data_IF_016746363672
#
_entry.id   IF_016746363672
#
_cell.length_a   1.000
_cell.length_b   1.000
_cell.length_c   1.000
_cell.angle_alpha   90.00
_cell.angle_beta   90.00
_cell.angle_gamma   90.00
#
_symmetry.space_group_name_H-M   'P 1'
#
loop_
_entity.id
_entity.type
_entity.pdbx_description
1 polymer ?
#
# COMPACT_ATOMS: atom_id res chain seq x y z
N UNK A 1 -16.25 -48.79 57.99
CA UNK A 1 -17.48 -48.87 57.77
C UNK A 1 -18.14 -47.08 58.11
N UNK A 2 -18.35 -46.50 56.92
CA UNK A 2 -19.09 -45.47 57.59
C UNK A 2 -19.97 -44.53 55.82
N UNK A 3 -20.35 -44.28 55.75
CA UNK A 3 -20.46 -43.75 53.96
C UNK A 3 -21.06 -42.16 54.81
N UNK A 4 -20.35 -41.67 53.56
CA UNK A 4 -20.43 -39.98 54.05
C UNK A 4 -21.40 -39.81 52.61
N UNK A 5 -22.50 -39.41 52.65
CA UNK A 5 -23.59 -39.00 51.75
C UNK A 5 -23.15 -37.51 51.21
N UNK A 6 -22.82 -37.12 50.07
CA UNK A 6 -23.00 -36.15 48.99
C UNK A 6 -24.13 -34.98 49.38
N UNK A 7 -24.03 -33.85 49.92
CA UNK A 7 -25.30 -32.78 49.66
C UNK A 7 -24.42 -31.70 48.53
N UNK A 8 -25.36 -31.65 47.14
CA UNK A 8 -24.70 -31.37 46.50
C UNK A 8 -25.71 -29.69 46.56
N UNK A 9 -25.33 -28.11 46.57
CA UNK A 9 -25.80 -26.63 46.52
C UNK A 9 -25.67 -26.41 44.60
N UNK A 10 -26.13 -26.16 44.78
CA UNK A 10 -26.67 -24.98 43.61
C UNK A 10 -26.13 -23.52 43.87
N UNK A 11 -25.56 -23.06 43.11
CA UNK A 11 -25.67 -21.75 42.93
C UNK A 11 -25.17 -21.25 41.42
N UNK A 12 -26.35 -20.92 40.92
CA UNK A 12 -26.57 -19.77 39.78
C UNK A 12 -25.64 -19.53 39.29
N UNK A 13 -25.05 -19.52 37.74
CA UNK A 13 -24.46 -18.59 37.28
C UNK A 13 -25.56 -17.41 37.05
N UNK A 14 -24.85 -16.04 36.76
CA UNK A 14 -25.59 -15.17 35.63
C UNK A 14 -24.80 -14.84 34.43
N UNK A 15 -25.48 -15.29 33.45
CA UNK A 15 -25.48 -14.77 32.18
C UNK A 15 -26.45 -14.08 32.03
N UNK A 16 -26.13 -12.54 31.32
CA UNK A 16 -26.65 -11.77 30.54
C UNK A 16 -26.28 -10.53 29.90
N UNK A 17 -25.99 -10.79 29.05
CA UNK A 17 -26.05 -9.63 27.91
C UNK A 17 -26.28 -8.20 28.69
N UNK A 18 -24.94 -7.16 28.21
CA UNK A 18 -25.29 -5.64 27.53
C UNK A 18 -24.62 -5.62 26.88
N UNK A 19 -24.74 -5.85 25.63
CA UNK A 19 -24.54 -5.21 24.19
C UNK A 19 -25.20 -3.54 24.25
N UNK A 20 -24.62 -2.64 25.23
CA UNK A 20 -25.26 -1.42 25.23
C UNK A 20 -24.72 -1.11 23.24
N UNK A 21 -25.72 -1.12 22.99
CA UNK A 21 -26.54 -0.31 21.50
C UNK A 21 -25.67 1.08 21.69
N UNK A 22 -24.20 0.84 20.96
CA UNK A 22 -23.14 2.28 20.61
C UNK A 22 -24.30 2.93 19.46
N UNK A 23 -23.87 3.98 19.94
CA UNK A 23 -24.60 5.12 18.81
C UNK A 23 -24.08 5.21 17.39
N UNK A 24 -24.27 4.54 16.35
CA UNK A 24 -24.04 4.53 15.19
C UNK A 24 -24.44 5.41 14.63
N UNK A 25 -22.83 6.87 14.53
CA UNK A 25 -23.43 7.73 13.42
C UNK A 25 -24.18 7.50 12.05
N UNK A 26 -25.32 7.68 11.21
CA UNK A 26 -26.19 7.20 9.94
C UNK A 26 -24.44 7.57 9.21
N UNK A 27 -24.03 6.15 8.51
CA UNK A 27 -22.70 6.29 7.25
C UNK A 27 -23.90 5.94 6.04
N UNK A 28 -22.94 6.92 5.67
CA UNK A 28 -23.43 7.83 3.92
C UNK A 28 -21.69 7.77 3.28
N UNK A 29 -20.79 6.34 2.92
CA UNK A 29 -19.96 6.60 2.11
C UNK A 29 -20.13 5.58 0.79
N UNK A 30 -19.92 6.45 -0.03
CA UNK A 30 -19.85 5.38 -0.98
C UNK A 30 -18.33 5.02 -1.19
N UNK A 31 -18.45 3.93 -1.09
CA UNK A 31 -17.01 2.87 -1.26
C UNK A 31 -16.70 2.95 -2.16
N UNK A 32 -15.44 3.56 -2.88
CA UNK A 32 -14.88 3.38 -3.97
C UNK A 32 -14.14 2.38 -3.55
N UNK A 33 -14.16 1.22 -3.34
CA UNK A 33 -12.85 -0.02 -3.62
C UNK A 33 -12.40 0.91 -4.95
N UNK A 34 -11.12 0.77 -5.32
CA UNK A 34 -10.55 1.52 -6.50
C UNK A 34 -10.73 0.63 -7.32
N UNK A 35 -12.10 0.79 -7.80
CA UNK A 35 -12.44 0.33 -9.35
C UNK A 35 -11.75 0.72 -10.36
N UNK A 36 -11.17 -0.09 -11.23
CA UNK A 36 -10.10 0.57 -12.53
C UNK A 36 -11.60 1.28 -13.02
N UNK A 37 -11.07 2.61 -13.44
CA UNK A 37 -11.57 3.17 -13.78
C UNK A 37 -11.72 3.27 -15.30
N UNK A 38 -13.20 3.27 -16.12
CA UNK A 38 -14.06 2.85 -16.56
C UNK A 38 -13.01 2.29 -18.16
N UNK A 39 -12.33 3.03 -18.20
CA UNK A 39 -11.40 2.63 -19.34
C UNK A 39 -10.51 1.32 -19.43
N UNK A 40 -10.73 0.76 -17.90
CA UNK A 40 -10.06 -0.68 -17.49
C UNK A 40 -10.89 -1.48 -17.49
N UNK A 41 -11.40 -1.94 -17.89
CA UNK A 41 -12.73 -2.96 -17.37
C UNK A 41 -12.71 -3.56 -18.85
N UNK A 42 -11.99 -4.85 -18.81
CA UNK A 42 -11.60 -5.94 -19.33
C UNK A 42 -10.71 -5.66 -20.74
N UNK A 43 -9.81 -4.80 -20.20
CA UNK A 43 -8.79 -4.66 -21.71
C UNK A 43 -7.53 -5.98 -21.55
N UNK A 44 -7.40 -6.35 -22.80
CA UNK A 44 -6.52 -7.54 -22.68
C UNK A 44 -5.06 -7.10 -23.18
N UNK A 45 -3.90 -7.85 -23.33
CA UNK A 45 -2.62 -7.75 -23.95
C UNK A 45 -2.85 -7.47 -24.75
N UNK A 46 -3.56 -7.61 -26.18
CA UNK A 46 -3.77 -7.38 -27.25
C UNK A 46 -3.98 -5.24 -27.58
N UNK A 47 -4.72 -5.10 -26.37
CA UNK A 47 -5.26 -3.80 -26.25
C UNK A 47 -3.49 -2.97 -26.03
N UNK A 48 -3.32 -3.41 -24.69
CA UNK A 48 -1.89 -3.22 -23.99
C UNK A 48 -0.47 -3.06 -25.16
N UNK A 49 -0.24 -4.02 -26.24
CA UNK A 49 0.48 -3.96 -27.52
C UNK A 49 -0.16 -3.29 -28.73
N UNK A 50 -1.46 -3.21 -28.40
CA UNK A 50 -1.05 -2.01 -29.79
C UNK A 50 -1.37 -0.79 -29.76
N UNK A 51 -1.38 -0.24 -28.02
CA UNK A 51 -1.33 1.16 -27.61
C UNK A 51 0.32 1.67 -27.30
N UNK A 52 0.89 0.39 -27.54
CA UNK A 52 2.68 0.47 -27.46
C UNK A 52 3.09 0.38 -28.74
N UNK A 53 2.31 -0.09 -29.42
CA UNK A 53 2.65 -0.20 -30.69
C UNK A 53 2.77 0.85 -31.96
N UNK A 54 1.76 1.74 -32.00
CA UNK A 54 1.02 2.34 -32.72
C UNK A 54 2.28 3.79 -32.52
N UNK A 55 2.53 3.60 -33.96
CA UNK A 55 3.79 3.88 -34.11
C UNK A 55 3.96 5.64 -34.67
N UNK A 56 3.08 6.15 -33.97
CA UNK A 56 3.08 8.19 -33.81
C UNK A 56 3.71 8.55 -32.54
N UNK A 57 4.53 9.17 -33.51
CA UNK A 57 5.09 10.70 -33.53
C UNK A 57 4.22 11.40 -32.61
N UNK A 58 4.64 10.77 -30.94
CA UNK A 58 4.20 11.02 -30.03
C UNK A 58 5.65 12.25 -29.80
N UNK A 59 5.83 13.27 -29.12
CA UNK A 59 7.13 13.85 -28.46
C UNK A 59 7.58 13.23 -27.87
N UNK A 60 8.95 12.86 -28.03
CA UNK A 60 9.65 11.51 -26.86
C UNK A 60 9.88 12.68 -25.84
N UNK A 61 10.06 14.13 -26.02
CA UNK A 61 9.97 15.21 -24.94
C UNK A 61 9.24 15.52 -24.25
N UNK A 62 7.88 15.10 -24.29
CA UNK A 62 6.75 15.15 -23.97
C UNK A 62 6.38 14.38 -22.78
N UNK A 63 7.02 14.84 -21.83
CA UNK A 63 6.52 14.09 -20.34
C UNK A 63 4.95 14.45 -19.85
N UNK A 64 4.26 14.75 -20.21
CA UNK A 64 3.12 14.99 -19.57
C UNK A 64 2.22 13.94 -19.36
N UNK A 65 2.15 12.85 -20.00
CA UNK A 65 1.89 11.26 -19.59
C UNK A 65 2.21 10.62 -18.27
N UNK A 66 3.23 11.47 -18.24
CA UNK A 66 4.44 10.72 -16.87
C UNK A 66 3.47 11.70 -15.37
N UNK A 67 3.85 13.24 -15.67
CA UNK A 67 3.31 13.95 -15.49
C UNK A 67 1.61 13.48 -14.34
N UNK A 68 1.05 12.99 -15.81
CA UNK A 68 -0.69 12.27 -14.69
C UNK A 68 -0.71 11.59 -14.24
N UNK A 69 0.59 10.49 -13.99
CA UNK A 69 1.01 9.17 -13.12
C UNK A 69 1.08 9.30 -12.01
N UNK A 70 2.37 10.32 -11.48
CA UNK A 70 1.97 11.14 -10.37
C UNK A 70 1.51 11.97 -9.67
N UNK A 71 0.70 12.78 -10.32
CA UNK A 71 -0.87 13.47 -10.06
C UNK A 71 -1.78 12.35 -9.25
N UNK A 72 -1.92 11.33 -10.33
CA UNK A 72 -2.84 10.65 -9.97
C UNK A 72 -2.31 9.42 -8.38
N UNK A 73 -1.21 9.62 -8.43
CA UNK A 73 -0.60 8.48 -6.94
C UNK A 73 -0.66 9.76 -5.63
N UNK A 74 -0.68 11.63 -6.32
CA UNK A 74 -0.59 12.57 -4.94
C UNK A 74 -1.86 13.31 -5.00
N UNK A 75 -3.19 12.63 -4.89
CA UNK A 75 -4.05 13.43 -4.76
C UNK A 75 -4.73 13.91 -2.97
N UNK A 76 -5.21 14.96 -3.39
CA UNK A 76 -6.39 15.43 -2.28
C UNK A 76 -5.87 16.07 -1.56
N UNK A 77 -4.23 16.20 -1.09
CA UNK A 77 -3.16 17.40 -0.71
C UNK A 77 -4.14 18.56 0.19
N UNK A 78 -4.75 19.27 -0.08
CA UNK A 78 -5.27 20.05 -0.05
C UNK A 78 -6.07 19.89 0.86
N UNK A 79 -6.73 18.60 1.50
CA UNK A 79 -7.91 18.36 2.24
C UNK A 79 -6.91 17.85 3.59
N UNK A 80 -5.31 17.67 3.70
CA UNK A 80 -4.38 17.64 4.96
C UNK A 80 -4.11 18.21 6.01
N UNK A 81 -5.52 19.18 5.86
CA UNK A 81 -5.97 20.14 7.09
C UNK A 81 -7.46 18.98 7.97
N UNK A 82 -8.16 18.08 7.20
CA UNK A 82 -8.58 17.56 7.75
C UNK A 82 -8.15 16.35 8.84
N UNK A 83 -6.80 16.04 8.89
CA UNK A 83 -6.46 15.15 9.29
C UNK A 83 -5.74 15.52 10.89
N UNK A 84 -5.85 14.72 12.00
CA UNK A 84 -4.69 15.02 13.02
C UNK A 84 -3.70 14.32 13.01
N UNK A 85 -2.28 14.83 13.87
CA UNK A 85 -1.24 13.65 14.17
C UNK A 85 -1.66 12.93 15.08
N UNK A 86 -1.30 11.05 14.54
CA UNK A 86 -1.51 10.06 15.64
C UNK A 86 0.28 10.28 16.27
N UNK A 87 0.06 10.02 17.66
CA UNK A 87 0.90 10.41 18.15
C UNK A 87 1.25 8.99 19.62
N UNK A 88 2.45 8.34 19.36
CA UNK A 88 2.42 7.40 19.94
C UNK A 88 4.52 7.87 21.00
N UNK A 89 4.46 7.57 22.18
CA UNK A 89 5.78 8.44 22.53
C UNK A 89 6.21 9.24 22.47
N UNK A 90 5.57 10.36 22.15
CA UNK A 90 5.73 11.51 21.56
C UNK A 90 6.24 11.72 19.85
N UNK A 91 6.03 10.74 19.46
CA UNK A 91 6.44 10.44 18.15
C UNK A 91 5.29 10.50 17.18
N UNK A 92 5.16 11.17 16.19
CA UNK A 92 4.36 11.06 14.79
C UNK A 92 4.57 9.67 14.26
N UNK A 93 3.51 9.04 14.40
CA UNK A 93 3.74 7.87 13.97
C UNK A 93 2.36 7.35 12.35
N UNK A 94 1.20 8.29 12.50
CA UNK A 94 0.25 8.52 11.34
C UNK A 94 -0.35 9.91 11.66
N UNK A 95 -1.72 10.17 10.80
CA UNK A 95 -2.40 11.03 10.90
C UNK A 95 -4.04 10.60 10.51
N UNK A 96 -5.14 10.69 11.25
CA UNK A 96 -6.14 10.39 11.39
C UNK A 96 -6.90 11.41 11.03
N UNK A 97 -8.07 10.96 9.89
CA UNK A 97 -9.15 11.66 9.62
C UNK A 97 -9.49 12.28 10.48
N UNK A 98 -10.07 13.73 11.00
CA UNK A 98 -10.95 14.33 11.99
C UNK A 98 -12.20 13.88 12.68
N UNK A 99 -13.13 13.25 11.14
CA UNK A 99 -14.23 12.69 11.09
C UNK A 99 -14.18 11.03 11.47
N UNK A 100 -13.05 10.14 11.38
CA UNK A 100 -12.59 9.03 11.70
C UNK A 100 -12.18 8.68 13.41
N UNK A 101 -11.49 9.62 14.07
CA UNK A 101 -11.15 9.90 15.47
C UNK A 101 -12.67 9.34 16.15
N UNK A 102 -13.80 10.61 15.24
CA UNK A 102 -15.15 10.68 16.32
C UNK A 102 -15.50 8.75 16.57
N UNK A 103 -15.31 7.96 15.79
CA UNK A 103 -15.54 6.31 15.90
C UNK A 103 -14.57 5.66 16.69
N UNK A 104 -12.84 6.28 17.25
CA UNK A 104 -12.57 5.94 18.16
C UNK A 104 -12.54 6.33 19.13
N UNK A 105 -13.54 7.01 19.72
CA UNK A 105 -13.73 8.04 20.78
C UNK A 105 -14.71 6.96 22.01
N UNK A 106 -15.13 6.00 21.01
CA UNK A 106 -16.23 4.77 21.77
C UNK A 106 -15.27 4.05 22.39
N UNK A 107 -13.62 3.79 22.20
CA UNK A 107 -12.67 2.95 22.74
C UNK A 107 -11.74 3.44 23.34
N UNK A 108 -11.95 4.13 24.69
CA UNK A 108 -11.47 5.17 25.43
C UNK A 108 -10.42 4.45 26.24
N UNK A 109 -10.63 3.41 26.13
CA UNK A 109 -9.65 2.13 26.66
C UNK A 109 -8.20 1.96 26.09
N UNK A 110 -8.61 2.39 24.58
CA UNK A 110 -7.36 2.06 23.65
C UNK A 110 -6.50 3.45 23.69
N UNK A 111 -7.59 4.67 22.90
CA UNK A 111 -7.00 6.10 22.38
C UNK A 111 -7.70 6.98 23.37
N UNK A 112 -6.34 8.05 23.62
CA UNK A 112 -6.82 9.48 23.82
C UNK A 112 -7.04 10.05 22.44
N UNK A 113 -7.77 11.40 22.94
CA UNK A 113 -7.97 12.13 22.05
C UNK A 113 -8.30 13.52 22.35
N UNK A 114 -7.54 13.95 22.22
CA UNK A 114 -6.74 15.67 23.02
C UNK A 114 -7.74 16.28 22.12
N UNK A 115 -8.68 17.58 22.80
CA UNK A 115 -8.70 18.59 21.96
C UNK A 115 -8.59 19.77 22.51
N UNK A 116 -8.41 20.91 21.76
CA UNK A 116 -8.27 22.26 21.84
C UNK A 116 -8.69 22.70 23.06
N UNK A 117 -7.93 23.52 23.85
CA UNK A 117 -7.87 24.33 25.16
C UNK A 117 -9.28 25.41 25.00
N UNK A 118 -9.10 25.77 23.28
CA UNK A 118 -9.82 27.65 23.15
C UNK A 118 -11.75 27.33 23.42
N UNK A 119 -12.56 25.78 23.84
CA UNK A 119 -13.82 25.79 23.49
C UNK A 119 -14.23 25.26 21.91
N UNK A 120 -13.53 25.00 20.96
CA UNK A 120 -13.73 24.75 19.82
C UNK A 120 -13.70 22.86 19.99
N UNK A 121 -14.70 21.88 19.39
CA UNK A 121 -14.56 20.49 19.36
C UNK A 121 -13.40 19.97 18.32
N UNK A 122 -12.36 20.72 17.79
CA UNK A 122 -11.31 20.57 17.22
C UNK A 122 -10.42 19.54 18.24
N UNK A 123 -10.62 18.74 17.35
CA UNK A 123 -9.33 17.39 17.83
C UNK A 123 -7.81 18.03 17.87
N UNK A 124 -6.98 17.85 18.48
CA UNK A 124 -5.52 18.57 17.80
C UNK A 124 -4.78 17.14 17.68
N UNK A 125 -4.83 16.42 18.21
CA UNK A 125 -4.06 15.03 18.36
C UNK A 125 -4.79 14.06 18.66
N UNK A 126 -4.56 12.90 18.30
CA UNK A 126 -5.17 11.33 18.72
C UNK A 126 -4.00 10.52 19.04
N UNK A 127 -3.65 10.05 20.71
CA UNK A 127 -2.45 8.94 21.28
C UNK A 127 -3.10 7.56 21.78
N UNK A 128 -2.38 6.83 21.68
CA UNK A 128 -3.03 5.41 22.64
C UNK A 128 -2.60 5.60 24.29
N UNK A 129 -3.60 5.00 24.78
CA UNK A 129 -3.36 5.10 26.20
C UNK A 129 -1.93 4.30 26.71
N UNK A 130 -1.82 5.65 27.82
CA UNK A 130 -0.40 5.29 28.61
C UNK A 130 -0.77 3.68 29.50
N UNK A 131 -1.41 3.50 29.14
CA UNK A 131 -1.83 1.66 30.39
C UNK A 131 -0.79 0.85 29.01
N UNK A 132 -1.20 0.93 27.51
CA UNK A 132 -0.80 0.08 26.41
C UNK A 132 0.95 0.07 26.27
N UNK A 133 1.80 0.04 27.27
CA UNK A 133 3.38 0.01 27.36
C UNK A 133 4.04 -0.79 26.55
N UNK A 134 3.84 -1.77 26.25
CA UNK A 134 4.34 -2.64 24.65
C UNK A 134 4.07 -2.40 23.11
N UNK A 135 4.47 -3.42 22.52
CA UNK A 135 4.44 -2.67 21.70
C UNK A 135 3.10 -3.89 20.87
N UNK A 136 3.43 -5.29 21.63
CA UNK A 136 2.31 -6.35 21.57
C UNK A 136 0.96 -6.00 22.24
N UNK A 137 1.05 -4.99 23.28
CA UNK A 137 -0.25 -4.72 24.25
C UNK A 137 -1.24 -3.67 23.10
N UNK A 138 -0.16 -2.54 22.40
CA UNK A 138 -0.93 -1.70 21.78
C UNK A 138 -1.32 -2.65 20.41
N UNK A 139 -0.77 -3.31 19.57
CA UNK A 139 -0.94 -4.10 18.43
C UNK A 139 -2.24 -5.01 18.84
N UNK A 140 -1.94 -5.62 20.21
CA UNK A 140 -3.47 -6.28 20.55
C UNK A 140 -4.96 -5.25 21.00
N UNK A 141 -4.73 -4.62 21.62
CA UNK A 141 -5.93 -3.51 21.48
C UNK A 141 -6.22 -3.13 20.32
N UNK A 142 -5.46 -2.08 19.72
CA UNK A 142 -5.84 -1.71 18.24
C UNK A 142 -6.32 -3.05 16.91
N UNK A 143 -5.96 -3.97 17.70
CA UNK A 143 -6.59 -5.29 16.77
C UNK A 143 -8.24 -5.39 16.91
N UNK A 144 -8.54 -5.14 18.26
CA UNK A 144 -10.10 -5.21 18.58
C UNK A 144 -10.60 -4.27 18.78
N UNK A 145 -10.16 -2.98 18.38
CA UNK A 145 -10.56 -2.06 17.37
C UNK A 145 -11.15 -2.36 16.24
N UNK A 146 -10.17 -2.46 15.33
CA UNK A 146 -10.13 -2.92 13.41
C UNK A 146 -11.37 -4.08 13.99
N UNK A 147 -11.13 -4.90 14.50
CA UNK A 147 -12.31 -6.27 14.40
C UNK A 147 -13.92 -5.27 14.24
N UNK A 148 -13.73 -4.22 15.50
CA UNK A 148 -15.12 -3.82 15.63
C UNK A 148 -15.32 -2.73 14.81
N UNK A 149 -14.36 -2.25 13.73
CA UNK A 149 -14.83 -1.43 12.87
C UNK A 149 -14.66 -1.78 11.42
N UNK A 150 -14.75 -3.19 11.42
CA UNK A 150 -14.73 -3.91 10.04
C UNK A 150 -15.78 -3.10 8.76
N UNK A 151 -16.59 -2.95 9.25
CA UNK A 151 -17.76 -2.37 7.97
C UNK A 151 -16.85 -1.32 7.40
N UNK A 152 -15.86 -0.26 8.34
CA UNK A 152 -15.34 0.84 7.97
C UNK A 152 -14.05 0.62 7.62
N UNK A 153 -13.40 -0.49 7.81
CA UNK A 153 -12.28 -0.94 7.04
C UNK A 153 -12.38 -2.02 6.31
N UNK A 154 -12.87 -2.14 5.06
CA UNK A 154 -12.96 -3.67 4.53
C UNK A 154 -11.50 -3.71 4.13
N UNK A 155 -11.56 -5.23 3.85
CA UNK A 155 -10.63 -5.81 3.03
C UNK A 155 -9.36 -6.22 4.19
N UNK A 156 -9.79 -6.74 4.64
CA UNK A 156 -8.60 -7.48 6.26
C UNK A 156 -8.18 -8.32 5.31
N UNK A 157 -6.45 -8.18 5.55
CA UNK A 157 -5.38 -9.04 4.90
C UNK A 157 -5.18 -10.31 5.63
N UNK A 158 -5.01 -9.91 7.13
CA UNK A 158 -4.50 -10.93 8.09
C UNK A 158 -2.69 -10.45 7.96
N UNK A 159 -2.67 -9.59 7.71
CA UNK A 159 -1.06 -9.11 7.13
C UNK A 159 -0.74 -7.81 8.56
N UNK A 160 0.42 -7.75 9.30
CA UNK A 160 0.65 -6.95 9.54
C UNK A 160 2.11 -5.83 9.09
N UNK A 161 1.23 -4.59 9.32
CA UNK A 161 2.50 -3.48 8.43
C UNK A 161 3.14 -2.97 10.00
N UNK A 162 5.08 -2.83 10.04
CA UNK A 162 5.18 -2.22 11.22
C UNK A 162 4.52 -0.15 11.21
N UNK A 163 4.28 0.03 12.30
CA UNK A 163 4.12 1.02 12.74
C UNK A 163 5.05 1.95 13.79
N UNK A 164 5.84 2.76 12.74
CA UNK A 164 7.00 3.15 12.91
C UNK A 164 7.36 5.29 12.60
N UNK A 165 7.51 6.27 13.36
CA UNK A 165 8.01 7.25 12.77
C UNK A 165 8.54 7.42 11.23
N UNK A 166 9.77 6.70 11.12
CA UNK A 166 10.46 6.68 9.81
C UNK A 166 10.88 5.17 9.43
N UNK A 167 11.10 5.06 8.42
CA UNK A 167 12.27 3.90 8.05
C UNK A 167 13.41 3.34 9.34
N UNK A 168 13.56 2.33 9.46
CA UNK A 168 14.37 2.04 10.44
C UNK A 168 14.59 2.58 12.03
N UNK A 169 13.41 3.14 12.12
CA UNK A 169 13.21 3.28 13.20
C UNK A 169 12.56 2.33 14.00
N UNK A 170 12.24 2.74 15.66
CA UNK A 170 11.40 1.22 16.31
C UNK A 170 10.35 1.73 15.65
N UNK A 171 9.94 0.09 15.88
CA UNK A 171 8.62 -0.43 15.79
C UNK A 171 7.83 0.03 16.87
N UNK A 172 6.57 0.51 16.96
CA UNK A 172 5.94 0.82 18.35
C UNK A 172 4.92 0.24 18.28
N UNK A 173 4.63 -0.66 17.88
CA UNK A 173 3.17 -1.46 17.08
C UNK A 173 3.00 -2.05 16.09
N UNK A 174 2.37 -3.10 15.39
CA UNK A 174 2.15 -3.48 13.99
C UNK A 174 0.54 -3.07 14.26
N UNK A 175 0.28 -3.09 13.05
CA UNK A 175 -1.05 -2.46 12.20
C UNK A 175 -2.06 -3.25 11.09
N UNK A 176 -3.06 -4.02 11.55
CA UNK A 176 -3.53 -4.85 10.03
C UNK A 176 -3.23 -3.65 8.72
N UNK A 177 -3.12 -3.81 7.48
CA UNK A 177 -2.41 -4.14 6.63
C UNK A 177 -3.82 -2.98 5.84
N UNK A 178 -5.23 -3.28 6.02
CA UNK A 178 -6.42 -2.26 5.61
C UNK A 178 -6.82 -1.54 6.52
N UNK A 179 -6.15 -1.31 7.73
CA UNK A 179 -6.15 -0.18 8.53
C UNK A 179 -5.41 0.62 8.51
N UNK A 180 -3.90 0.52 7.72
CA UNK A 180 -2.73 1.32 7.50
C UNK A 180 -3.39 2.74 6.83
N UNK A 181 -4.26 2.95 5.56
CA UNK A 181 -4.73 4.17 5.44
C UNK A 181 -5.70 5.44 6.05
N UNK A 182 -6.65 4.32 7.17
CA UNK A 182 -7.02 5.42 7.96
C UNK A 182 -6.52 5.75 9.46
N UNK A 183 -5.37 5.13 9.79
CA UNK A 183 -3.62 5.72 10.51
C UNK A 183 -3.07 6.70 10.24
N UNK A 184 -3.28 6.32 8.90
CA UNK A 184 -2.05 7.62 8.25
C UNK A 184 -1.05 6.88 8.20
N UNK A 185 -0.85 5.95 8.77
CA UNK A 185 0.97 5.70 8.72
C UNK A 185 1.89 5.51 7.53
N UNK A 186 2.93 5.20 7.68
CA UNK A 186 3.72 5.02 6.80
C UNK A 186 4.02 3.83 6.60
N UNK A 187 3.28 3.20 5.07
CA UNK A 187 3.35 2.30 4.46
C UNK A 187 4.68 2.01 3.42
N UNK A 188 5.21 0.81 3.42
CA UNK A 188 6.36 0.45 2.49
C UNK A 188 5.93 -0.78 2.15
N UNK A 189 6.70 -0.93 0.52
CA UNK A 189 6.60 -2.19 -0.15
C UNK A 189 8.06 -2.17 -1.04
N UNK A 190 7.74 -3.29 -1.37
CA UNK A 190 9.25 -3.60 -2.65
C UNK A 190 8.83 -4.06 -3.73
N UNK A 191 9.25 -3.18 -4.77
CA UNK A 191 8.81 -3.55 -6.28
C UNK A 191 10.18 -3.79 -7.09
N UNK A 192 10.07 -4.64 -8.05
CA UNK A 192 10.79 -4.98 -8.71
C UNK A 192 10.89 -4.55 -10.17
N UNK A 193 12.21 -4.29 -11.37
CA UNK A 193 11.65 -4.69 -12.36
C UNK A 193 12.89 -5.58 -12.86
N UNK A 194 12.14 -7.17 -13.34
CA UNK A 194 12.39 -8.14 -14.13
C UNK A 194 12.84 -7.63 -15.18
N UNK A 195 14.21 -7.79 -15.71
CA UNK A 195 14.59 -7.56 -17.39
C UNK A 195 15.35 -8.27 -18.13
N UNK A 196 14.93 -8.53 -18.70
CA UNK A 196 15.99 -9.37 -19.89
C UNK A 196 16.91 -7.97 -21.06
N UNK A 197 18.09 -8.10 -21.32
CA UNK A 197 18.64 -7.96 -22.48
C UNK A 197 19.04 -8.77 -23.43
N UNK A 198 18.52 -8.13 -24.80
CA UNK A 198 18.39 -8.65 -26.08
C UNK A 198 19.39 -8.34 -27.24
N UNK A 199 20.57 -8.35 -27.81
CA UNK A 199 21.34 -7.70 -28.81
C UNK A 199 21.00 -6.27 -28.00
N UNK A 200 21.50 -5.75 -27.13
CA UNK A 200 21.54 -4.48 -26.61
C UNK A 200 20.58 -3.67 -26.40
N UNK A 201 19.09 -5.03 -26.64
CA UNK A 201 17.99 -3.86 -26.16
C UNK A 201 16.98 -4.62 -24.72
N UNK A 202 16.51 -3.94 -24.23
CA UNK A 202 16.12 -4.08 -23.00
C UNK A 202 14.39 -4.51 -23.02
N UNK A 203 13.76 -5.69 -22.47
CA UNK A 203 13.16 -5.86 -22.61
C UNK A 203 12.74 -6.30 -20.57
N UNK A 204 10.88 -5.41 -20.30
CA UNK A 204 11.04 -5.71 -19.10
C UNK A 204 9.58 -7.37 -19.10
N UNK A 205 9.70 -7.78 -18.14
CA UNK A 205 8.92 -8.45 -18.32
C UNK A 205 7.49 -7.36 -16.79
N UNK A 206 6.30 -7.87 -17.63
CA UNK A 206 4.66 -7.14 -17.05
C UNK A 206 4.30 -7.90 -16.71
N UNK A 207 3.47 -8.26 -15.48
CA UNK A 207 2.58 -9.51 -15.03
C UNK A 207 1.28 -8.35 -15.10
N UNK A 208 0.20 -9.36 -15.47
CA UNK A 208 -1.12 -9.00 -15.64
C UNK A 208 -1.52 -9.71 -13.88
N UNK A 209 -2.34 -8.40 -13.28
CA UNK A 209 -3.15 -9.16 -12.02
C UNK A 209 -4.34 -10.25 -12.08
N UNK A 210 -4.26 -10.95 -11.27
CA UNK A 210 -5.58 -11.77 -11.31
C UNK A 210 -6.98 -11.11 -11.13
N UNK A 211 -7.46 -11.50 -11.66
CA UNK A 211 -9.41 -10.84 -11.58
C UNK A 211 -9.85 -10.54 -10.14
N UNK A 212 -9.13 -11.93 -9.62
CA UNK A 212 -9.68 -12.03 -7.83
C UNK A 212 -9.01 -11.02 -7.19
N UNK A 213 -8.24 -10.31 -7.35
CA UNK A 213 -7.11 -9.81 -6.66
C UNK A 213 -8.10 -8.67 -5.68
N UNK A 214 -8.21 -8.35 -4.65
CA UNK A 214 -8.79 -7.74 -3.89
C UNK A 214 -8.75 -6.20 -4.20
N UNK A 215 -7.75 -5.69 -4.56
CA UNK A 215 -7.08 -4.32 -5.29
C UNK A 215 -6.16 -4.53 -6.86
N UNK A 216 -6.97 -3.50 -7.61
CA UNK A 216 -6.93 -3.67 -9.10
C UNK A 216 -6.61 -4.95 -9.63
N UNK A 217 -8.20 -5.23 -9.37
CA UNK A 217 -7.95 -6.80 -10.35
C UNK A 217 -7.81 -6.22 -11.78
N UNK A 218 -7.07 -7.18 -12.63
CA UNK A 218 -6.95 -7.42 -14.40
C UNK A 218 -5.86 -6.03 -14.61
N UNK A 219 -5.74 -5.02 -13.79
CA UNK A 219 -4.50 -4.48 -14.28
C UNK A 219 -3.30 -4.81 -14.58
N UNK A 220 -2.11 -4.23 -14.76
CA UNK A 220 -0.83 -4.50 -15.52
C UNK A 220 0.09 -4.16 -14.09
N UNK A 221 0.69 -5.25 -13.84
CA UNK A 221 1.61 -4.73 -12.77
C UNK A 221 3.32 -5.26 -12.67
N UNK A 222 4.32 -4.90 -12.29
CA UNK A 222 5.46 -5.44 -12.34
C UNK A 222 5.72 -6.73 -12.16
N UNK A 223 7.14 -7.16 -12.41
CA UNK A 223 7.13 -8.79 -12.63
C UNK A 223 7.14 -9.31 -10.99
N UNK A 224 7.52 -8.40 -9.94
CA UNK A 224 7.09 -8.96 -8.60
C UNK A 224 7.34 -7.52 -7.71
N UNK A 225 6.00 -7.36 -6.54
CA UNK A 225 5.62 -6.16 -6.09
C UNK A 225 4.82 -6.81 -4.62
N UNK A 226 5.48 -6.65 -3.46
CA UNK A 226 4.82 -6.85 -2.46
C UNK A 226 4.82 -5.74 -1.32
N UNK A 227 3.77 -5.31 -0.55
CA UNK A 227 3.77 -5.07 1.03
C UNK A 227 4.55 -5.67 1.61
N UNK A 228 5.24 -4.27 2.69
CA UNK A 228 6.46 -4.87 3.49
C UNK A 228 5.99 -4.81 4.98
N UNK A 229 5.73 -6.59 5.27
CA UNK A 229 4.96 -7.07 6.61
C UNK A 229 6.04 -6.36 7.46
N UNK A 230 5.60 -6.60 8.83
CA UNK A 230 5.91 -6.57 10.53
C UNK A 230 6.75 -7.91 10.14
N UNK A 231 8.84 -7.75 10.74
CA UNK A 231 9.58 -8.76 11.10
C UNK A 231 10.24 -9.32 9.76
N UNK A 232 10.08 -8.68 8.33
CA UNK A 232 10.54 -8.84 7.41
C UNK A 232 11.81 -8.02 6.85
N UNK A 233 13.50 -7.88 6.40
CA UNK A 233 14.12 -7.25 5.77
C UNK A 233 13.27 -7.12 4.35
N UNK A 234 13.62 -5.24 3.43
CA UNK A 234 13.13 -5.38 2.20
C UNK A 234 13.64 -6.29 1.32
N UNK A 235 15.13 -6.93 2.08
CA UNK A 235 15.60 -7.86 0.76
C UNK A 235 14.94 -9.60 0.55
N UNK A 236 15.02 -9.71 2.45
CA UNK A 236 14.23 -10.68 1.91
C UNK A 236 12.79 -10.90 1.71
N UNK A 237 12.07 -9.91 2.13
CA UNK A 237 10.93 -9.82 1.06
C UNK A 237 10.87 -9.30 -0.13
N UNK A 238 11.66 -8.99 -1.12
CA UNK A 238 11.68 -9.43 -2.30
C UNK A 238 11.97 -10.78 -2.47
N UNK A 239 12.67 -11.35 -2.38
CA UNK A 239 13.02 -12.68 -2.50
C UNK A 239 12.12 -13.84 -2.08
N UNK A 240 11.08 -13.32 -1.41
CA UNK A 240 9.53 -14.08 -0.98
C UNK A 240 9.08 -14.20 -2.38
N UNK A 241 8.65 -12.37 -2.78
CA UNK A 241 7.74 -12.47 -3.50
C UNK A 241 8.31 -12.87 -4.96
N UNK A 242 9.55 -12.84 -4.85
CA UNK A 242 10.33 -13.45 -6.02
C UNK A 242 8.91 -14.93 -6.51
N UNK A 243 9.56 -15.62 -5.55
CA UNK A 243 9.42 -16.99 -5.43
C UNK A 243 7.71 -17.31 -5.54
N UNK A 244 7.06 -16.34 -4.72
CA UNK A 244 5.60 -16.65 -4.87
C UNK A 244 4.82 -16.02 -5.88
N UNK A 245 5.38 -14.69 -6.54
CA UNK A 245 4.35 -14.16 -7.55
C UNK A 245 4.93 -14.46 -9.25
N UNK A 246 6.40 -14.80 -9.24
CA UNK A 246 6.85 -15.04 -10.46
C UNK A 246 7.71 -16.42 -10.65
N UNK A 247 8.14 -17.33 -9.49
CA UNK A 247 8.74 -18.37 -9.77
C UNK A 247 10.34 -18.42 -9.79
N UNK A 248 10.57 -17.13 -9.58
CA UNK A 248 11.92 -16.67 -9.41
C UNK A 248 12.83 -17.38 -8.17
N UNK A 249 13.62 -18.63 -8.60
CA UNK A 249 14.30 -18.95 -7.25
C UNK A 249 15.32 -18.16 -6.77
N UNK A 250 15.36 -18.29 -5.25
CA UNK A 250 16.40 -17.84 -4.12
C UNK A 250 18.11 -17.67 -4.82
N UNK A 251 18.05 -18.82 -5.64
CA UNK A 251 19.53 -18.39 -6.25
C UNK A 251 19.68 -17.09 -7.58
N UNK A 252 18.49 -16.71 -7.87
CA UNK A 252 18.20 -15.64 -8.96
C UNK A 252 17.73 -14.14 -8.29
N UNK A 253 17.01 -14.65 -7.40
CA UNK A 253 16.55 -13.47 -6.47
C UNK A 253 17.45 -12.83 -5.95
N UNK A 254 18.39 -13.02 -4.89
CA UNK A 254 19.58 -12.70 -4.20
C UNK A 254 20.46 -11.59 -5.21
N UNK A 255 20.14 -11.94 -6.23
CA UNK A 255 21.29 -10.92 -7.34
C UNK A 255 20.34 -9.74 -7.57
N UNK A 256 19.07 -9.19 -6.67
CA UNK A 256 18.07 -8.32 -7.34
C UNK A 256 18.95 -7.28 -6.46
N UNK A 257 19.08 -5.61 -6.70
CA UNK A 257 20.07 -5.31 -6.29
C UNK A 257 18.85 -3.91 -6.32
N UNK A 258 19.17 -2.99 -5.04
CA UNK A 258 18.39 -1.99 -5.01
C UNK A 258 19.01 -0.89 -5.59
N UNK A 259 17.78 -0.23 -6.01
CA UNK A 259 18.15 1.09 -6.89
C UNK A 259 17.49 2.46 -6.70
N UNK A 260 16.94 2.81 -5.54
CA UNK A 260 16.38 3.56 -4.54
C UNK A 260 15.32 3.34 -4.19
N UNK A 261 14.29 4.76 -4.17
CA UNK A 261 13.07 4.19 -3.50
C UNK A 261 12.08 5.59 -4.21
N UNK A 262 10.87 5.18 -4.33
CA UNK A 262 9.78 6.36 -4.86
C UNK A 262 9.16 6.38 -3.13
N UNK A 263 8.17 7.90 -3.03
CA UNK A 263 7.28 7.98 -2.25
C UNK A 263 6.11 8.83 -2.50
N UNK A 264 5.05 8.86 -2.55
CA UNK A 264 3.78 9.33 -2.97
C UNK A 264 2.95 9.77 -1.96
N UNK A 265 1.89 10.59 -1.69
CA UNK A 265 0.99 10.48 -1.00
C UNK A 265 -0.42 10.87 -1.29
N UNK A 266 -1.73 9.90 -0.90
CA UNK A 266 -3.15 10.04 -1.29
C UNK A 266 -3.63 10.07 -0.73
N UNK A 267 -4.95 11.37 -0.58
CA UNK A 267 -5.95 11.47 0.08
C UNK A 267 -7.29 11.46 -0.17
N UNK A 268 -8.39 10.14 0.15
CA UNK A 268 -9.08 9.79 -0.01
C UNK A 268 -10.76 9.80 0.98
N UNK A 269 -11.19 10.70 1.17
CA UNK A 269 -12.22 10.45 2.09
C UNK A 269 -10.96 10.43 3.78
N UNK A 270 -11.73 9.09 4.32
CA UNK A 270 -11.13 9.39 5.65
C UNK A 270 -9.67 8.83 5.80
N UNK A 271 -8.99 8.27 4.44
CA UNK A 271 -7.76 7.48 4.09
C UNK A 271 -6.81 8.62 3.40
N UNK A 272 -5.62 8.54 4.12
CA UNK A 272 -4.47 9.28 3.99
C UNK A 272 -3.21 8.29 3.97
N UNK A 273 -2.84 7.88 2.74
CA UNK A 273 -1.65 6.77 2.24
C UNK A 273 -0.42 7.50 1.83
N UNK A 274 0.47 7.07 2.73
CA UNK A 274 1.56 7.51 2.85
C UNK A 274 2.65 6.76 2.73
N UNK A 275 2.86 6.23 1.00
CA UNK A 275 3.56 4.75 0.66
C UNK A 275 5.15 5.44 0.08
N UNK A 276 5.99 4.25 0.79
CA UNK A 276 7.23 4.77 0.37
C UNK A 276 7.66 3.06 -0.54
N UNK A 277 7.95 2.79 -1.64
CA UNK A 277 8.31 1.58 -2.48
C UNK A 277 9.70 1.79 -2.61
N UNK A 278 10.21 0.67 -2.30
CA UNK A 278 11.90 0.46 -2.25
C UNK A 278 12.09 -0.35 -4.00
N UNK A 279 12.81 0.60 -4.34
CA UNK A 279 12.96 -0.13 -6.07
C UNK A 279 14.02 -0.93 -6.24
N UNK A 280 13.86 -2.40 -6.72
CA UNK A 280 15.03 -3.12 -7.03
C UNK A 280 14.66 -3.49 -8.73
N UNK A 281 16.30 -3.80 -9.27
CA UNK A 281 16.05 -4.39 -10.47
C UNK A 281 16.95 -5.81 -10.51
N UNK A 282 16.11 -6.03 -11.20
CA UNK A 282 17.15 -7.71 -11.27
C UNK A 282 16.92 -8.14 -12.79
N UNK A 283 18.37 -8.12 -13.51
CA UNK A 283 18.37 -8.89 -14.66
C UNK A 283 18.57 -10.19 -15.01
N UNK A 284 17.52 -10.89 -15.42
CA UNK A 284 16.86 -12.33 -16.08
C UNK A 284 17.52 -12.80 -16.97
N UNK A 285 17.87 -14.22 -16.75
CA UNK A 285 18.26 -14.71 -18.25
C UNK A 285 17.54 -14.74 -18.88
N UNK A 286 18.04 -14.99 -20.53
CA UNK A 286 17.14 -14.35 -21.53
C UNK A 286 15.99 -15.69 -22.37
N UNK A 287 16.14 -16.75 -21.47
CA UNK A 287 15.09 -18.12 -21.46
C UNK A 287 14.43 -18.59 -20.22
N UNK A 288 14.61 -17.23 -19.24
CA UNK A 288 13.34 -17.16 -18.41
C UNK A 288 12.13 -17.19 -18.03
N UNK A 289 11.41 -17.99 -17.86
CA UNK A 289 10.11 -17.80 -17.81
C UNK A 289 9.55 -17.73 -16.75
N UNK A 290 8.93 -16.92 -16.24
CA UNK A 290 8.17 -16.37 -15.10
C UNK A 290 7.08 -17.71 -14.99
N UNK A 291 6.50 -17.97 -13.55
CA UNK A 291 5.79 -18.92 -13.26
C UNK A 291 5.15 -18.48 -12.11
N UNK A 292 3.42 -18.26 -12.07
CA UNK A 292 2.69 -17.75 -10.88
C UNK A 292 2.60 -18.91 -10.06
N UNK A 293 3.05 -18.98 -8.74
CA UNK A 293 2.29 -20.01 -7.83
C UNK A 293 2.06 -19.72 -6.72
N UNK A 294 1.24 -19.00 -6.62
CA UNK A 294 0.14 -17.92 -5.33
C UNK A 294 -0.73 -17.85 -5.69
N UNK A 295 -1.01 -17.65 -7.18
CA UNK A 295 -2.30 -17.41 -7.69
C UNK A 295 -2.82 -15.96 -8.05
N UNK A 296 -1.47 -14.83 -7.67
CA UNK A 296 -1.84 -13.70 -7.37
C UNK A 296 -1.67 -12.96 -8.36
N UNK A 297 -0.82 -13.18 -9.72
CA UNK A 297 -0.62 -13.48 -11.47
C UNK A 297 -1.49 -13.80 -12.37
N UNK A 298 -2.27 -13.64 -12.85
CA UNK A 298 -3.38 -13.79 -14.42
C UNK A 298 -2.19 -14.41 -15.32
N UNK A 299 -1.55 -13.34 -15.88
CA UNK A 299 -0.76 -13.56 -16.63
C UNK A 299 0.35 -12.80 -16.96
N UNK A 300 1.96 -13.36 -17.61
CA UNK A 300 3.17 -12.33 -18.03
C UNK A 300 3.11 -11.99 -19.51
N UNK A 301 3.96 -10.74 -20.03
CA UNK A 301 4.54 -10.89 -21.12
C UNK A 301 5.97 -9.74 -21.01
N UNK A 302 6.76 -10.50 -21.38
CA UNK A 302 8.32 -9.74 -21.90
C UNK A 302 8.00 -8.61 -23.14
N UNK A 303 8.49 -7.41 -22.92
CA UNK A 303 7.65 -6.30 -23.97
C UNK A 303 8.95 -5.46 -24.10
N UNK A 304 9.37 -4.56 -24.80
CA UNK A 304 10.88 -3.32 -24.80
C UNK A 304 10.38 -2.27 -24.04
N UNK A 305 11.29 -2.00 -23.26
CA UNK A 305 11.13 -0.93 -22.70
C UNK A 305 10.53 0.31 -23.22
N UNK A 306 10.84 0.36 -24.56
CA UNK A 306 9.82 1.63 -24.73
C UNK A 306 8.24 1.56 -25.45
N UNK A 307 7.74 0.26 -25.53
CA UNK A 307 6.62 -0.46 -25.06
C UNK A 307 5.68 -0.04 -23.68
N UNK A 308 6.54 -0.70 -22.97
CA UNK A 308 6.10 0.09 -21.53
C UNK A 308 5.86 0.85 -21.29
N UNK A 309 7.01 2.30 -21.92
CA UNK A 309 6.80 3.54 -21.52
C UNK A 309 5.96 4.03 -22.05
N UNK A 310 5.47 3.54 -23.37
CA UNK A 310 3.90 4.02 -24.30
C UNK A 310 2.94 3.65 -23.17
N UNK A 311 2.68 2.46 -22.99
CA UNK A 311 1.81 2.15 -21.91
C UNK A 311 1.69 3.09 -21.13
N UNK A 312 2.33 3.57 -20.12
CA UNK A 312 2.67 3.99 -19.22
C UNK A 312 2.16 6.19 -19.45
N UNK A 313 3.10 6.11 -20.26
CA UNK A 313 2.59 7.62 -21.02
C UNK A 313 0.68 7.65 -21.36
N UNK A 314 0.78 6.43 -22.33
CA UNK A 314 -1.02 6.61 -22.93
C UNK A 314 -2.32 6.51 -22.55
N UNK A 315 -1.91 5.44 -21.41
CA UNK A 315 -3.21 4.74 -20.69
C UNK A 315 -3.59 4.09 -19.20
N UNK A 316 -4.47 3.99 -18.56
CA UNK A 316 -4.39 4.00 -17.13
C UNK A 316 -4.22 1.99 -16.90
N UNK A 317 -3.70 1.19 -18.08
CA UNK A 317 -3.70 0.26 -17.39
C UNK A 317 -2.84 -0.55 -16.49
N UNK A 318 -1.88 0.21 -16.26
CA UNK A 318 -1.16 -0.19 -14.66
C UNK A 318 -1.76 0.27 -13.58
N UNK A 319 -1.70 -0.84 -13.03
CA UNK A 319 -1.48 -0.65 -11.51
C UNK A 319 -0.64 1.07 -10.85
N UNK A 320 -1.87 2.29 -10.31
CA UNK A 320 -1.25 3.27 -10.27
C UNK A 320 0.23 3.19 -9.95
N UNK A 321 0.36 3.00 -8.74
CA UNK A 321 2.27 3.74 -8.34
C UNK A 321 2.91 2.51 -9.03
N UNK A 322 2.91 1.39 -10.28
CA UNK A 322 3.79 0.90 -10.75
C UNK A 322 4.22 1.91 -11.98
N UNK A 323 3.35 2.67 -12.11
CA UNK A 323 3.79 3.76 -13.62
C UNK A 323 4.81 4.70 -12.68
N UNK A 324 5.08 4.84 -11.43
CA UNK A 324 5.75 5.84 -10.99
C UNK A 324 7.25 4.53 -11.20
N UNK A 325 7.16 3.60 -10.63
CA UNK A 325 8.80 2.88 -10.46
C UNK A 325 8.77 1.88 -11.79
N UNK A 326 8.38 2.25 -13.06
CA UNK A 326 8.60 1.99 -14.07
C UNK A 326 9.45 3.40 -14.65
N UNK A 327 8.42 4.52 -14.28
CA UNK A 327 8.92 6.15 -14.56
C UNK A 327 10.77 6.15 -14.26
N UNK A 328 10.66 6.07 -12.60
CA UNK A 328 12.14 5.44 -12.13
C UNK A 328 12.81 4.58 -12.57
N UNK A 329 12.62 3.68 -13.23
CA UNK A 329 13.47 2.70 -14.22
C UNK A 329 14.01 3.64 -15.58
N UNK A 330 13.00 4.01 -16.35
CA UNK A 330 13.13 4.96 -17.51
C UNK A 330 14.07 6.38 -17.02
N UNK A 331 14.04 6.72 -15.98
CA UNK A 331 15.48 7.63 -15.58
C UNK A 331 16.47 6.93 -15.32
N UNK A 332 16.64 5.73 -14.94
CA UNK A 332 17.87 5.45 -14.40
C UNK A 332 18.49 4.64 -15.46
N UNK A 333 17.97 4.12 -16.57
CA UNK A 333 18.48 3.30 -17.76
C UNK A 333 18.40 4.61 -18.92
N UNK A 334 18.15 5.39 -19.29
CA UNK A 334 18.23 6.55 -19.97
C UNK A 334 17.16 6.63 -21.17
N UNK A 335 15.96 6.34 -20.79
CA UNK A 335 14.65 6.07 -21.90
C UNK A 335 14.39 7.63 -21.47
N UNK A 336 14.44 8.49 -20.16
CA UNK A 336 14.11 9.88 -20.50
C UNK A 336 15.12 10.60 -20.41
N UNK A 337 15.26 11.62 -21.12
CA UNK A 337 16.34 12.35 -21.41
C UNK A 337 16.67 13.68 -20.84
N UNK A 338 18.19 14.20 -20.34
CA UNK A 338 17.67 15.50 -19.70
C UNK A 338 17.13 16.91 -20.77
N UNK A 339 17.31 16.61 -21.63
CA UNK A 339 16.53 17.70 -23.15
C UNK A 339 15.20 17.77 -22.56
N UNK A 340 14.35 16.60 -22.43
CA UNK A 340 12.90 16.57 -22.29
C UNK A 340 12.38 18.01 -20.91
N UNK A 341 11.24 18.42 -21.69
CA UNK A 341 10.69 19.78 -20.97
C UNK A 341 10.01 18.94 -19.60
N UNK A 342 10.77 19.32 -18.38
CA UNK A 342 10.51 19.01 -17.23
C UNK A 342 11.02 18.43 -16.55
N UNK A 343 12.27 17.38 -17.08
CA UNK A 343 12.75 16.54 -17.17
C UNK A 343 13.40 16.85 -14.96
N UNK A 344 13.56 17.71 -14.80
CA UNK A 344 13.98 17.77 -13.21
C UNK A 344 12.55 17.75 -12.46
N UNK A 345 11.56 18.29 -12.68
CA UNK A 345 10.46 18.43 -12.18
C UNK A 345 9.96 17.16 -12.24
N UNK A 346 9.92 16.45 -13.22
CA UNK A 346 9.39 14.69 -13.01
C UNK A 346 10.22 14.21 -12.04
N UNK A 347 11.69 14.37 -12.16
CA UNK A 347 12.21 13.22 -11.34
C UNK A 347 12.29 13.56 -9.88
N UNK A 348 12.01 15.05 -9.55
CA UNK A 348 11.68 15.29 -7.67
C UNK A 348 10.23 14.58 -7.86
N UNK A 349 9.45 15.18 -8.39
CA UNK A 349 8.15 14.48 -7.79
C UNK A 349 7.67 13.22 -7.56
N UNK A 350 8.52 12.35 -8.24
CA UNK A 350 9.14 10.75 -7.82
C UNK A 350 9.29 10.59 -6.14
N UNK A 351 9.48 11.78 -5.65
CA UNK A 351 9.92 11.56 -4.83
C UNK A 351 9.17 13.01 -3.69
N UNK A 352 7.65 12.80 -4.00
CA UNK A 352 7.04 13.77 -3.71
C UNK A 352 6.53 13.48 -2.26
N UNK A 353 6.37 12.63 -1.74
CA UNK A 353 5.58 11.76 -0.34
C UNK A 353 7.35 11.85 0.31
N UNK A 354 6.76 12.02 2.06
CA UNK A 354 7.62 12.15 2.70
C UNK A 354 8.50 10.55 3.26
N UNK A 355 9.35 10.48 2.13
CA UNK A 355 10.28 9.31 2.46
C UNK A 355 10.91 8.81 4.02
N UNK A 356 11.05 10.15 4.91
CA UNK A 356 12.14 10.37 6.07
C UNK A 356 11.83 9.29 7.19
#
# INVERSE_FOLDING_TARGET
MATIATAAARCSSPTRSQLLTRRRLPFSVSFSSAAPPAAVAGFGWDDALRVAGDGGRGDESDLSGYFRKVDSCNRGMDKKGDFVKFVVEDQVVGYIHKGFAEHLRDFHDVFTIISGNNGSNTVENVSLQSSLRTPEDRTHAIGEVIKSLVEMIPGIRNELYPVTSSYGMPVYFSLERAAAPYFGIKAYGVHMNGYVEKDGQKFLWIGKRSDVKQTYPGMLDHLVAGGLPYGISCKENIIKECEEEAGIPRSMSTNATSVGAISYMDIEGFRYKRDVLFCYDLKLPADFLPNNEDGEVDSFRLIPVPHAANIVRRTDFFKPNCNLVIIDFLFRHGYIQPDSHGYLDLLQSLRSGDCS
#
